data_IF_630465876346
#
_entry.id   IF_630465876346
#
_cell.length_a   1.000
_cell.length_b   1.000
_cell.length_c   1.000
_cell.angle_alpha   90.00
_cell.angle_beta   90.00
_cell.angle_gamma   90.00
#
_symmetry.space_group_name_H-M   'P 1'
#
loop_
_entity.id
_entity.type
_entity.pdbx_description
1 polymer ?
#
# COMPACT_ATOMS: atom_id res chain seq x y z
N UNK A 1 34.53 -1.63 -2.93
CA UNK A 1 33.23 -1.34 -1.54
C UNK A 1 32.20 -1.00 -1.90
N UNK A 2 31.24 -2.16 -2.35
CA UNK A 2 29.75 -1.86 -2.86
C UNK A 2 28.58 -3.20 -1.77
N UNK A 3 28.91 -2.98 -0.85
CA UNK A 3 28.19 -3.76 0.22
C UNK A 3 26.62 -2.48 0.96
N UNK A 4 26.71 -1.64 0.74
CA UNK A 4 26.18 -0.98 1.37
C UNK A 4 24.52 -1.31 0.69
N UNK A 5 23.93 -1.64 -0.28
CA UNK A 5 22.49 -1.73 -0.33
C UNK A 5 21.47 -2.99 0.27
N UNK A 6 22.90 -4.20 0.90
CA UNK A 6 21.84 -5.50 0.97
C UNK A 6 21.57 -5.53 2.66
N UNK A 7 22.03 -4.77 3.26
CA UNK A 7 21.54 -4.43 4.62
C UNK A 7 20.11 -3.80 5.17
N UNK A 8 20.42 -2.46 4.66
CA UNK A 8 18.86 -1.61 4.38
C UNK A 8 17.80 -2.71 4.24
N UNK A 9 17.91 -3.56 2.84
CA UNK A 9 16.71 -3.91 2.47
C UNK A 9 16.71 -5.89 3.44
N UNK A 10 17.57 -6.16 3.59
CA UNK A 10 17.58 -6.89 4.95
C UNK A 10 16.68 -6.50 6.39
N UNK A 11 17.30 -5.15 6.42
CA UNK A 11 16.87 -4.51 7.93
C UNK A 11 14.85 -4.65 7.25
N UNK A 12 14.00 -4.70 6.40
CA UNK A 12 12.94 -4.72 6.36
C UNK A 12 12.05 -5.74 6.25
N UNK A 13 12.85 -7.10 6.23
CA UNK A 13 12.12 -7.97 6.45
C UNK A 13 11.97 -8.19 7.72
N UNK A 14 13.61 -7.99 8.37
CA UNK A 14 13.74 -7.96 9.56
C UNK A 14 12.85 -7.18 10.67
N UNK A 15 12.10 -6.25 9.84
CA UNK A 15 10.90 -5.68 10.69
C UNK A 15 9.66 -5.92 10.31
N UNK A 16 9.46 -6.76 9.78
CA UNK A 16 8.19 -7.53 9.00
C UNK A 16 7.86 -8.61 10.01
N UNK A 17 8.37 -9.11 10.14
CA UNK A 17 9.12 -10.44 11.04
C UNK A 17 8.02 -10.46 12.63
N UNK A 18 8.57 -9.42 13.52
CA UNK A 18 8.00 -8.32 14.45
C UNK A 18 6.30 -8.40 14.38
N UNK A 19 6.12 -7.72 13.21
CA UNK A 19 4.27 -7.75 13.20
C UNK A 19 3.85 -8.54 13.36
N UNK A 20 4.07 -9.74 12.26
CA UNK A 20 3.50 -10.74 13.21
C UNK A 20 3.18 -11.08 14.12
N UNK A 21 4.51 -11.12 15.00
CA UNK A 21 4.69 -11.78 16.27
C UNK A 21 4.20 -11.11 17.31
N UNK A 22 3.84 -10.00 17.02
CA UNK A 22 3.02 -8.81 17.61
C UNK A 22 1.24 -8.74 17.95
N UNK A 23 0.68 -8.78 18.61
CA UNK A 23 -0.80 -9.02 18.89
C UNK A 23 -1.55 -7.40 18.13
N UNK A 24 -2.56 -7.59 17.28
CA UNK A 24 -2.62 -6.57 16.79
C UNK A 24 -3.62 -5.82 17.78
N UNK A 25 -3.46 -4.72 17.41
CA UNK A 25 -4.26 -3.34 18.46
C UNK A 25 -3.81 -3.04 19.28
N UNK A 26 -2.59 -3.66 19.54
CA UNK A 26 -1.54 -3.20 20.87
C UNK A 26 -0.61 -2.11 20.67
N UNK A 27 -0.50 -1.23 21.70
CA UNK A 27 0.91 -0.42 21.31
C UNK A 27 1.66 -0.54 20.53
N UNK A 28 2.56 -1.87 20.63
CA UNK A 28 4.06 -1.71 20.08
C UNK A 28 3.18 -2.66 18.53
N UNK A 29 2.46 -3.05 18.14
CA UNK A 29 2.29 -3.24 16.93
C UNK A 29 2.16 -1.98 16.01
N UNK A 30 1.56 -0.71 16.40
CA UNK A 30 0.99 0.50 15.79
C UNK A 30 2.30 1.25 15.78
N UNK A 31 2.97 0.84 16.94
CA UNK A 31 4.83 1.56 16.51
C UNK A 31 5.81 1.20 15.79
N UNK A 32 5.25 -0.46 15.60
CA UNK A 32 5.86 -1.22 14.63
C UNK A 32 5.74 -0.67 12.99
N UNK A 33 4.39 -0.90 13.11
CA UNK A 33 3.67 -0.35 11.95
C UNK A 33 4.27 0.35 11.34
N UNK A 34 3.80 1.93 12.23
CA UNK A 34 4.35 3.08 11.88
C UNK A 34 6.07 3.39 11.20
N UNK A 35 6.85 2.25 12.33
CA UNK A 35 8.17 2.54 11.68
C UNK A 35 8.62 1.79 10.43
N UNK A 36 7.60 0.75 10.34
CA UNK A 36 7.83 -0.30 9.13
C UNK A 36 7.67 0.84 7.93
N UNK A 37 6.35 1.31 8.00
CA UNK A 37 5.85 1.96 6.76
C UNK A 37 6.33 3.50 6.52
N UNK A 38 6.77 3.93 7.15
CA UNK A 38 7.42 5.44 7.36
C UNK A 38 9.26 4.98 6.69
N UNK A 39 9.66 4.33 7.46
CA UNK A 39 11.35 3.29 6.86
C UNK A 39 11.10 3.10 5.41
N UNK A 40 9.65 2.90 4.90
CA UNK A 40 9.36 2.27 3.06
C UNK A 40 9.80 3.59 2.39
N UNK A 41 9.26 4.35 2.62
CA UNK A 41 8.81 5.90 2.30
C UNK A 41 10.38 6.76 2.04
N UNK A 42 11.37 6.81 3.05
CA UNK A 42 12.47 7.33 3.48
C UNK A 42 13.61 6.67 3.07
N UNK A 43 13.48 4.88 2.73
CA UNK A 43 14.66 4.66 2.08
C UNK A 43 14.24 4.65 0.53
N UNK A 44 13.41 4.45 -0.24
CA UNK A 44 12.51 4.84 -1.38
C UNK A 44 13.13 6.79 -2.10
N UNK A 45 13.25 7.16 -0.95
CA UNK A 45 13.33 8.91 -1.42
C UNK A 45 15.43 8.70 -1.33
N UNK A 46 15.79 8.42 -0.31
CA UNK A 46 17.09 8.04 -0.22
C UNK A 46 17.84 7.33 -1.62
N UNK A 47 17.43 6.21 -1.77
CA UNK A 47 17.57 5.52 -3.17
C UNK A 47 17.45 6.13 -4.00
N UNK A 48 16.46 6.95 -4.51
CA UNK A 48 16.26 7.64 -5.63
C UNK A 48 17.45 8.90 -5.46
N UNK A 49 17.42 9.79 -4.28
CA UNK A 49 18.31 10.93 -4.25
C UNK A 49 19.61 10.88 -4.71
N UNK A 50 20.62 9.05 -3.61
CA UNK A 50 21.65 9.20 -4.09
C UNK A 50 22.15 8.40 -5.60
N UNK A 51 21.42 7.89 -6.10
CA UNK A 51 21.42 7.70 -7.22
C UNK A 51 22.05 6.03 -7.55
N UNK A 52 21.56 4.56 -5.97
CA UNK A 52 22.27 3.90 -5.57
C UNK A 52 21.12 2.63 -5.59
N UNK A 53 20.40 3.18 -6.84
CA UNK A 53 18.63 1.77 -7.37
C UNK A 53 19.76 0.50 -7.95
N UNK A 54 19.93 -0.80 -7.14
CA UNK A 54 20.17 -1.82 -7.59
C UNK A 54 19.14 -2.75 -8.34
N UNK A 55 19.30 -3.52 -9.17
CA UNK A 55 18.03 -4.22 -9.62
C UNK A 55 17.66 -5.35 -8.59
N UNK A 56 18.65 -5.86 -7.57
CA UNK A 56 18.51 -6.61 -6.62
C UNK A 56 17.57 -5.91 -4.98
N UNK A 57 17.85 -4.85 -5.24
CA UNK A 57 17.72 -4.34 -3.96
C UNK A 57 16.16 -3.75 -4.31
N UNK A 58 15.59 -3.21 -5.35
CA UNK A 58 14.01 -3.00 -5.60
C UNK A 58 13.33 -4.34 -6.06
N UNK A 59 14.20 -5.70 -6.18
CA UNK A 59 13.22 -6.76 -6.15
C UNK A 59 12.93 -7.12 -4.76
N UNK A 60 13.78 -6.80 -3.86
CA UNK A 60 13.75 -7.12 -2.13
C UNK A 60 12.74 -5.73 -2.14
N UNK A 61 12.72 -4.78 -2.46
CA UNK A 61 12.01 -3.63 -1.99
C UNK A 61 10.26 -3.73 -1.89
N UNK A 62 10.40 -4.26 -3.14
CA UNK A 62 8.75 -5.48 -3.57
C UNK A 62 7.90 -6.03 -2.64
N UNK A 63 8.73 -6.97 -2.45
CA UNK A 63 8.47 -8.43 -1.49
C UNK A 63 8.38 -7.74 -0.03
N UNK A 64 9.42 -6.80 0.39
CA UNK A 64 9.19 -6.40 1.70
C UNK A 64 7.77 -5.68 1.86
N UNK A 65 7.25 -4.73 0.41
CA UNK A 65 6.35 -4.24 0.69
C UNK A 65 4.83 -5.34 0.40
N UNK A 66 4.84 -6.28 -0.26
CA UNK A 66 4.45 -7.51 -0.43
C UNK A 66 3.77 -8.29 1.10
N UNK A 67 4.79 -8.29 1.68
CA UNK A 67 5.10 -9.21 2.98
C UNK A 67 4.53 -7.71 3.64
N UNK A 68 4.55 -6.61 3.95
CA UNK A 68 3.93 -5.85 5.06
C UNK A 68 2.48 -5.65 4.83
N UNK A 69 2.11 -5.84 3.61
CA UNK A 69 0.57 -5.72 3.14
C UNK A 69 -0.14 -6.78 3.82
N UNK A 70 0.19 -7.70 3.56
CA UNK A 70 -0.21 -9.33 3.75
C UNK A 70 -0.10 -9.13 5.04
N UNK A 71 0.70 -8.91 5.97
CA UNK A 71 1.13 -9.10 7.22
C UNK A 71 -0.11 -7.96 8.02
N UNK A 72 -0.11 -7.31 7.62
CA UNK A 72 -0.88 -5.64 8.50
C UNK A 72 -2.51 -6.05 7.71
N UNK A 73 -2.79 -6.70 6.49
CA UNK A 73 -4.02 -7.05 6.39
C UNK A 73 -4.08 -8.59 6.70
N UNK A 74 -3.34 -9.23 7.46
CA UNK A 74 -3.76 -10.77 7.84
C UNK A 74 -4.28 -10.02 9.07
N UNK A 75 -3.57 -9.34 10.20
CA UNK A 75 -3.77 -8.91 11.49
C UNK A 75 -4.93 -7.74 12.02
N UNK A 76 -5.08 -7.46 10.72
CA UNK A 76 -5.99 -6.52 10.60
C UNK A 76 -7.45 -6.67 10.35
N UNK A 77 -7.51 -7.73 9.46
CA UNK A 77 -9.16 -8.18 8.59
C UNK A 77 -9.83 -8.77 9.60
N UNK A 78 -9.35 -9.65 10.92
CA UNK A 78 -10.32 -9.57 11.67
C UNK A 78 -11.09 -8.34 12.49
N UNK A 79 -10.57 -7.50 12.52
CA UNK A 79 -11.08 -5.80 12.86
C UNK A 79 -11.92 -5.49 12.37
N UNK A 80 -11.80 -5.46 11.33
CA UNK A 80 -12.62 -4.76 9.80
C UNK A 80 -14.28 -4.89 10.14
N UNK A 81 -14.67 -4.47 11.08
CA UNK A 81 -15.94 -4.24 11.05
C UNK A 81 -16.74 -3.29 10.08
N UNK A 82 -16.52 -3.80 8.67
CA UNK A 82 -17.53 -2.74 7.83
C UNK A 82 -19.16 -3.26 7.26
N UNK A 83 -19.44 -2.32 7.52
CA UNK A 83 -20.76 -2.79 6.74
C UNK A 83 -20.69 -3.23 5.20
N UNK A 84 -21.74 -4.04 4.75
CA UNK A 84 -22.18 -4.46 3.74
C UNK A 84 -22.28 -3.58 2.60
N UNK A 85 -22.48 -2.50 2.81
CA UNK A 85 -22.31 -1.58 1.77
C UNK A 85 -20.53 -1.14 1.23
N UNK A 86 -20.25 -0.96 2.83
CA UNK A 86 -18.12 -0.47 1.98
C UNK A 86 -17.67 -1.56 1.36
N UNK A 87 -18.51 -3.19 1.30
CA UNK A 87 -17.59 -4.02 1.22
C UNK A 87 -17.88 -3.98 -0.30
N UNK A 88 -19.27 -3.88 -0.55
CA UNK A 88 -19.68 -3.50 -2.26
C UNK A 88 -19.07 -2.46 -3.06
N UNK A 89 -18.49 -1.30 -2.08
CA UNK A 89 -17.84 -0.81 -2.40
C UNK A 89 -15.63 -1.19 -2.77
N UNK A 90 -15.49 -1.31 -2.18
CA UNK A 90 -14.05 -2.34 -1.91
C UNK A 90 -14.67 -3.11 -3.63
N UNK A 91 -15.34 -3.98 -3.18
CA UNK A 91 -15.40 -4.99 -4.56
C UNK A 91 -15.25 -3.96 -5.88
N UNK A 92 -16.29 -3.25 -5.79
CA UNK A 92 -16.66 -2.20 -7.12
C UNK A 92 -15.10 -1.23 -7.69
N UNK A 93 -14.58 -0.42 -6.80
CA UNK A 93 -13.18 -0.59 -7.07
C UNK A 93 -12.17 -1.46 -7.15
N UNK A 94 -11.91 -2.48 -7.17
CA UNK A 94 -11.41 -3.44 -7.49
C UNK A 94 -12.04 -4.22 -8.89
N UNK A 95 -13.15 -3.78 -8.96
CA UNK A 95 -13.12 -4.42 -10.27
C UNK A 95 -12.82 -3.40 -11.37
N UNK A 96 -13.00 -2.02 -11.08
CA UNK A 96 -12.15 -0.96 -11.60
C UNK A 96 -11.13 -0.94 -12.29
N UNK A 97 -10.12 -1.19 -11.05
CA UNK A 97 -8.84 -1.63 -11.36
C UNK A 97 -8.68 -2.61 -12.37
N UNK A 98 -9.37 -3.74 -12.08
CA UNK A 98 -8.94 -4.63 -12.94
C UNK A 98 -9.52 -4.36 -13.95
N UNK A 99 -10.19 -3.81 -14.69
CA UNK A 99 -11.00 -3.02 -15.82
C UNK A 99 -9.53 -2.44 -16.71
N UNK A 100 -9.27 -1.32 -15.54
CA UNK A 100 -8.32 -0.37 -16.14
C UNK A 100 -6.72 -1.48 -16.40
N UNK A 101 -6.15 -2.32 -15.75
CA UNK A 101 -5.29 -3.34 -15.89
C UNK A 101 -5.64 -3.95 -17.24
N UNK A 102 -6.20 -4.62 -17.74
CA UNK A 102 -6.85 -5.14 -18.52
C UNK A 102 -6.71 -3.99 -19.65
N UNK A 103 -7.52 -2.79 -19.36
CA UNK A 103 -7.30 -2.00 -20.87
C UNK A 103 -5.83 -1.67 -20.85
N UNK A 104 -4.61 -1.68 -19.60
CA UNK A 104 -3.32 -0.80 -19.90
C UNK A 104 -2.99 -1.86 -21.11
N UNK A 105 -3.11 -3.62 -20.78
CA UNK A 105 -2.43 -4.42 -21.06
C UNK A 105 -2.79 -4.58 -22.76
N UNK A 106 -4.29 -4.33 -23.44
CA UNK A 106 -4.79 -4.49 -24.45
C UNK A 106 -4.04 -2.83 -25.45
N UNK A 107 -4.29 -1.95 -24.21
CA UNK A 107 -3.90 -0.53 -25.38
C UNK A 107 -2.39 -0.46 -25.61
N UNK A 108 -1.18 -0.99 -24.48
CA UNK A 108 -0.38 -0.74 -24.04
C UNK A 108 1.00 -1.65 -24.31
N UNK A 109 0.37 -3.22 -24.60
CA UNK A 109 1.24 -4.20 -24.25
C UNK A 109 2.15 -4.44 -23.00
N UNK A 110 1.60 -3.83 -22.14
CA UNK A 110 2.69 -3.23 -20.99
C UNK A 110 1.47 -3.33 -19.39
N UNK A 111 1.84 -4.01 -18.79
CA UNK A 111 1.28 -3.59 -17.51
C UNK A 111 2.24 -2.80 -16.22
N UNK A 112 1.64 -0.96 -17.39
CA UNK A 112 1.80 0.15 -16.54
C UNK A 112 0.98 0.07 -15.23
N UNK A 113 1.42 -0.05 -13.63
CA UNK A 113 1.07 0.39 -12.55
C UNK A 113 1.22 2.24 -12.44
N UNK A 114 -0.15 2.81 -13.20
CA UNK A 114 0.18 4.49 -13.18
C UNK A 114 -0.18 4.67 -11.72
N UNK A 115 1.18 4.81 -11.17
CA UNK A 115 1.41 5.63 -9.28
C UNK A 115 0.69 7.14 -9.49
N UNK A 116 -0.38 7.42 -10.30
CA UNK A 116 -1.02 9.18 -10.19
C UNK A 116 -0.84 9.33 -8.74
N UNK A 117 -1.03 10.58 -8.78
CA UNK A 117 -0.72 11.79 -7.65
C UNK A 117 -1.95 11.39 -6.34
N UNK A 118 -3.30 11.06 -7.24
CA UNK A 118 -4.26 10.36 -6.20
C UNK A 118 -4.25 8.88 -5.96
N UNK A 119 -3.68 7.98 -6.91
CA UNK A 119 -3.46 6.41 -5.87
C UNK A 119 -2.50 6.63 -4.80
N UNK A 120 -1.44 7.78 -4.82
CA UNK A 120 -0.51 8.13 -3.73
C UNK A 120 -1.38 8.32 -2.67
N UNK A 121 -2.15 9.34 -2.97
CA UNK A 121 -2.86 9.96 -1.63
C UNK A 121 -3.85 9.16 -0.81
N UNK A 122 -4.50 8.16 -1.79
CA UNK A 122 -5.01 7.25 -1.48
C UNK A 122 -4.23 6.20 -0.53
N UNK A 123 -3.00 5.74 -1.13
CA UNK A 123 -2.38 4.90 -0.21
C UNK A 123 -2.00 5.43 1.21
N UNK A 124 -1.86 6.68 1.33
CA UNK A 124 -1.29 7.80 2.78
C UNK A 124 -2.73 7.43 3.48
N UNK A 125 -4.00 7.46 2.57
CA UNK A 125 -5.21 7.64 3.50
C UNK A 125 -5.65 6.28 3.73
N UNK A 126 -5.02 5.32 3.23
CA UNK A 126 -5.43 4.11 3.79
C UNK A 126 -4.69 3.68 5.33
N UNK A 127 -3.34 4.26 4.82
CA UNK A 127 -2.71 4.20 6.08
C UNK A 127 -2.97 4.78 7.34
N UNK A 128 -3.42 5.57 7.17
CA UNK A 128 -3.64 6.47 8.51
C UNK A 128 -4.85 6.31 8.77
N UNK A 129 -5.89 5.83 8.04
CA UNK A 129 -7.31 5.17 8.03
C UNK A 129 -7.05 3.91 8.47
N UNK A 130 -5.49 2.87 8.37
CA UNK A 130 -5.94 1.43 9.04
C UNK A 130 -5.58 1.85 11.00
N UNK A 131 -5.33 3.16 11.54
CA UNK A 131 -4.63 3.43 12.41
C UNK A 131 -6.26 3.83 13.21
N UNK A 132 -6.98 3.99 12.71
CA UNK A 132 -8.52 4.61 13.36
C UNK A 132 -9.57 3.11 13.42
N UNK A 133 -8.96 1.93 13.30
CA UNK A 133 -9.72 0.63 13.56
C UNK A 133 -10.10 0.52 15.01
N UNK A 134 -11.48 0.32 15.40
CA UNK A 134 -11.40 0.37 16.49
C UNK A 134 -12.47 1.45 17.37
N UNK A 135 -12.45 2.30 16.76
CA UNK A 135 -12.54 4.33 16.79
C UNK A 135 -13.89 3.84 16.23
N UNK A 136 -14.88 4.83 17.02
CA UNK A 136 -16.08 5.43 16.52
C UNK A 136 -16.35 6.32 15.38
N UNK A 137 -15.73 6.90 14.99
CA UNK A 137 -15.08 7.13 13.30
C UNK A 137 -14.57 6.50 12.58
N UNK A 138 -14.10 4.96 12.72
CA UNK A 138 -13.70 4.15 11.57
C UNK A 138 -14.23 4.43 10.51
N UNK A 139 -16.07 3.63 10.40
CA UNK A 139 -16.94 4.06 9.78
C UNK A 139 -16.60 5.18 8.62
N UNK A 140 -16.86 6.36 8.67
CA UNK A 140 -17.03 7.42 7.87
C UNK A 140 -15.88 7.46 7.33
N UNK A 141 -14.56 7.73 8.02
CA UNK A 141 -13.48 8.05 7.50
C UNK A 141 -13.11 6.23 6.41
N UNK A 142 -13.82 5.00 6.45
CA UNK A 142 -13.04 4.63 5.40
C UNK A 142 -14.26 4.71 4.56
N UNK A 143 -15.40 5.69 4.55
CA UNK A 143 -16.33 6.08 3.49
C UNK A 143 -15.43 7.06 2.42
N UNK A 144 -14.97 7.96 3.16
CA UNK A 144 -14.37 8.79 2.98
C UNK A 144 -13.41 8.59 2.02
N UNK A 145 -12.67 7.76 2.19
CA UNK A 145 -11.13 6.83 1.83
C UNK A 145 -11.56 5.89 0.46
N UNK A 146 -12.73 5.23 0.79
CA UNK A 146 -13.28 4.75 -0.37
C UNK A 146 -14.05 5.39 -1.74
N UNK A 147 -13.92 6.86 -1.29
CA UNK A 147 -14.92 7.65 -2.06
C UNK A 147 -13.71 8.24 -3.07
N UNK A 148 -12.06 9.01 -2.25
CA UNK A 148 -10.93 8.87 -3.17
C UNK A 148 -10.20 8.18 -3.90
N UNK A 149 -10.42 6.69 -3.19
CA UNK A 149 -10.28 5.54 -4.20
C UNK A 149 -10.83 5.01 -5.07
N UNK A 150 -12.03 5.14 -5.23
CA UNK A 150 -12.93 5.06 -6.63
C UNK A 150 -12.29 6.10 -7.77
N UNK A 151 -12.72 7.92 -6.72
CA UNK A 151 -12.24 8.99 -7.91
C UNK A 151 -10.95 8.10 -8.47
N UNK A 152 -9.98 8.21 -8.02
CA UNK A 152 -8.41 7.95 -8.17
C UNK A 152 -8.33 6.57 -9.40
N UNK A 153 -9.46 5.63 -9.07
CA UNK A 153 -9.24 4.40 -10.24
C UNK A 153 -10.10 4.71 -11.36
N UNK A 154 -11.04 5.57 -11.15
CA UNK A 154 -11.65 5.93 -12.38
C UNK A 154 -10.55 6.96 -13.35
N UNK A 155 -10.15 8.05 -12.66
CA UNK A 155 -8.56 8.61 -13.26
C UNK A 155 -7.65 8.30 -13.92
N UNK A 156 -7.43 7.29 -13.00
CA UNK A 156 -6.30 5.86 -13.76
C UNK A 156 -6.73 5.47 -15.27
N UNK A 157 -8.34 4.76 -15.30
CA UNK A 157 -8.55 4.53 -16.40
C UNK A 157 -8.80 5.68 -17.00
N UNK A 158 -9.20 6.61 -17.02
CA UNK A 158 -8.71 7.56 -17.89
C UNK A 158 -7.44 8.21 -18.89
N UNK A 159 -6.56 7.99 -17.69
CA UNK A 159 -5.26 8.52 -18.52
C UNK A 159 -5.13 7.22 -19.18
N UNK A 160 -4.97 6.26 -19.12
CA UNK A 160 -4.57 4.71 -19.64
C UNK A 160 -4.94 5.37 -21.08
N UNK A 161 -6.50 5.69 -21.24
CA UNK A 161 -7.14 5.66 -22.55
C UNK A 161 -6.49 7.15 -23.56
N UNK A 162 -6.35 8.06 -22.57
CA UNK A 162 -5.76 9.36 -23.29
C UNK A 162 -4.72 9.21 -23.91
N UNK A 163 -3.78 8.26 -23.19
CA UNK A 163 -2.34 8.36 -23.84
C UNK A 163 -2.18 7.38 -24.52
#
# INVERSE_FOLDING_TARGET
MKQTPNILSASRIILCLPLLLVDAMTVPFWVLYVIAGTTDMLDGFLARRWGVESKFGARLDSLADFVFVLAVGYKLFPWLKLPTALWMMIGLIALVKIVNAVSAYVVKRRIEFLHTKANKLTGFLLFIGMMTIGQSYFIPVAWVIACIALFAAIQEGHIIRSR
#
